data_IF_297640498626
#
_entry.id   IF_297640498626
#
_cell.length_a   1.000
_cell.length_b   1.000
_cell.length_c   1.000
_cell.angle_alpha   90.00
_cell.angle_beta   90.00
_cell.angle_gamma   90.00
#
_symmetry.space_group_name_H-M   'P 1'
#
loop_
_entity.id
_entity.type
_entity.pdbx_description
1 polymer ?
#
# COMPACT_ATOMS: atom_id res chain seq x y z
N UNK A 1 10.07 18.22 -3.90
CA UNK A 1 10.09 16.75 -4.49
C UNK A 1 10.72 16.07 -5.00
N UNK A 2 11.42 14.97 -5.13
CA UNK A 2 12.72 14.73 -5.99
C UNK A 2 11.92 14.11 -7.26
N UNK A 3 12.19 14.01 -8.34
CA UNK A 3 12.02 13.60 -9.67
C UNK A 3 11.34 11.98 -9.43
N UNK A 4 12.28 11.19 -8.66
CA UNK A 4 12.13 9.71 -8.52
C UNK A 4 10.84 9.64 -7.62
N UNK A 5 10.78 10.18 -6.68
CA UNK A 5 9.25 10.45 -6.38
C UNK A 5 7.81 10.78 -6.86
N UNK A 6 8.33 11.93 -7.96
CA UNK A 6 6.65 12.40 -8.80
C UNK A 6 6.70 11.30 -9.84
N UNK A 7 7.61 10.65 -10.00
CA UNK A 7 7.34 9.36 -11.24
C UNK A 7 6.93 8.05 -10.48
N UNK A 8 7.54 7.90 -9.42
CA UNK A 8 6.77 6.82 -8.63
C UNK A 8 5.34 6.97 -8.29
N UNK A 9 4.80 8.28 -7.61
CA UNK A 9 3.20 8.57 -7.67
C UNK A 9 2.51 8.78 -8.75
N UNK A 10 3.21 8.90 -9.86
CA UNK A 10 2.54 9.52 -11.09
C UNK A 10 2.04 7.42 -11.80
N UNK A 11 3.07 6.53 -11.56
CA UNK A 11 3.56 5.34 -11.07
C UNK A 11 2.16 4.56 -10.53
N UNK A 12 1.93 4.65 -9.12
CA UNK A 12 1.32 4.56 -8.07
C UNK A 12 -0.36 4.92 -8.63
N UNK A 13 -0.69 6.27 -8.82
CA UNK A 13 -1.82 6.96 -9.16
C UNK A 13 -2.02 6.02 -10.31
N UNK A 14 -1.75 5.70 -11.68
CA UNK A 14 -1.86 4.99 -12.81
C UNK A 14 -2.81 3.96 -12.66
N UNK A 15 -2.19 2.81 -11.44
CA UNK A 15 -3.33 1.54 -10.66
C UNK A 15 -4.48 1.99 -9.96
N UNK A 16 -4.59 3.24 -9.53
CA UNK A 16 -5.49 3.94 -8.94
C UNK A 16 -6.19 5.20 -9.52
N UNK A 17 -6.67 4.88 -10.10
CA UNK A 17 -7.12 6.29 -10.91
C UNK A 17 -8.24 6.93 -10.49
N UNK A 18 -9.02 6.77 -9.58
CA UNK A 18 -9.26 7.60 -8.64
C UNK A 18 -8.64 8.37 -7.55
N UNK A 19 -7.36 8.10 -7.13
CA UNK A 19 -6.66 8.80 -6.28
C UNK A 19 -6.39 10.37 -6.56
N UNK A 20 -6.00 11.13 -5.36
CA UNK A 20 -5.75 12.50 -5.66
C UNK A 20 -5.07 12.87 -4.98
N UNK A 21 -4.17 13.87 -4.53
CA UNK A 21 -3.64 14.79 -3.84
C UNK A 21 -4.34 15.74 -3.37
N UNK A 22 -4.55 15.84 -2.06
CA UNK A 22 -5.46 16.96 -1.25
C UNK A 22 -4.23 18.48 -1.31
N UNK A 23 -4.79 19.28 -0.48
CA UNK A 23 -4.48 20.78 0.06
C UNK A 23 -3.58 20.58 0.89
N UNK A 24 -3.63 19.91 1.78
CA UNK A 24 -2.80 19.06 3.05
C UNK A 24 -1.61 18.05 2.49
N UNK A 25 -1.39 17.95 1.01
CA UNK A 25 -0.07 17.44 0.74
C UNK A 25 0.04 15.67 0.93
N UNK A 26 -1.55 15.27 1.28
CA UNK A 26 -2.04 13.54 1.30
C UNK A 26 -2.34 13.18 0.26
N UNK A 27 -2.06 12.36 -0.04
CA UNK A 27 -2.38 11.09 -1.15
C UNK A 27 -3.97 10.44 -0.77
N UNK A 28 -4.47 10.90 -1.29
CA UNK A 28 -6.10 10.17 -1.06
C UNK A 28 -6.12 8.62 -2.00
N UNK A 29 -5.93 7.42 -1.54
CA UNK A 29 -5.43 6.49 -2.60
C UNK A 29 -6.59 5.77 -3.05
N UNK A 30 -7.22 5.78 -2.12
CA UNK A 30 -8.92 4.75 -2.00
C UNK A 30 -9.67 5.77 -1.69
N UNK A 31 -10.56 6.85 -2.21
CA UNK A 31 -11.59 7.30 -1.65
C UNK A 31 -12.36 7.15 -0.60
N UNK A 32 -13.19 5.72 -1.18
CA UNK A 32 -13.96 5.06 -0.23
C UNK A 32 -13.90 4.49 0.76
N UNK A 33 -12.51 3.93 1.11
CA UNK A 33 -12.10 3.73 2.41
C UNK A 33 -11.21 5.12 3.08
N UNK A 34 -11.49 6.61 2.40
CA UNK A 34 -10.46 7.28 2.85
C UNK A 34 -8.87 6.39 2.93
N UNK A 35 -8.39 5.81 2.44
CA UNK A 35 -7.15 5.46 2.55
C UNK A 35 -6.20 6.11 2.22
N UNK A 36 -5.18 6.95 3.03
CA UNK A 36 -4.55 8.04 2.89
C UNK A 36 -3.40 8.19 3.57
N UNK A 37 -2.25 8.71 3.13
CA UNK A 37 -1.08 9.18 3.55
C UNK A 37 -0.45 10.39 3.37
N UNK A 38 -0.09 10.90 4.56
CA UNK A 38 1.32 12.43 3.85
C UNK A 38 2.12 12.17 3.23
N UNK A 39 2.34 12.94 1.95
CA UNK A 39 3.42 12.64 1.25
C UNK A 39 4.54 13.42 1.66
N UNK A 40 4.29 14.81 3.09
CA UNK A 40 5.85 15.66 3.47
C UNK A 40 6.96 14.75 4.13
N UNK A 41 6.80 13.66 4.21
CA UNK A 41 8.52 12.30 4.62
C UNK A 41 8.22 11.92 3.49
N UNK A 42 7.66 11.59 2.39
CA UNK A 42 8.49 11.45 1.47
C UNK A 42 9.66 11.80 0.38
N UNK A 43 10.67 11.76 0.96
CA UNK A 43 11.95 11.89 -0.03
C UNK A 43 12.16 11.27 -0.97
N UNK A 44 12.24 9.88 -0.97
CA UNK A 44 12.43 8.42 -1.79
C UNK A 44 11.35 7.69 -2.41
N UNK A 45 11.16 6.90 -3.38
CA UNK A 45 10.35 6.27 -4.05
C UNK A 45 9.87 5.12 -3.25
N UNK A 46 11.34 4.56 -2.12
CA UNK A 46 10.29 3.61 -1.29
C UNK A 46 10.09 4.50 -0.19
N UNK A 47 10.23 5.40 0.54
CA UNK A 47 9.31 6.18 1.55
C UNK A 47 7.57 5.68 0.86
N UNK A 48 7.26 6.60 -0.21
CA UNK A 48 6.28 5.88 -1.46
C UNK A 48 5.85 4.57 -1.13
N UNK A 49 6.56 3.96 -1.41
CA UNK A 49 5.87 2.66 -1.66
C UNK A 49 5.85 1.73 -0.05
N UNK A 50 6.78 2.37 0.74
CA UNK A 50 6.68 1.72 2.70
C UNK A 50 5.21 2.61 2.47
N UNK A 51 5.11 3.68 2.42
CA UNK A 51 3.69 4.05 3.00
C UNK A 51 2.38 3.34 2.28
N UNK A 52 2.42 3.16 1.15
CA UNK A 52 1.34 2.08 0.39
C UNK A 52 1.22 0.88 0.83
N UNK A 53 2.17 0.13 1.38
CA UNK A 53 2.57 -0.87 1.95
C UNK A 53 1.65 -1.00 3.39
N UNK A 54 1.88 0.14 4.54
CA UNK A 54 1.94 0.57 5.81
C UNK A 54 -0.08 0.56 5.62
N UNK A 55 -0.20 1.53 4.67
CA UNK A 55 -1.42 2.20 5.02
C UNK A 55 -3.12 0.96 3.98
N UNK A 56 -2.39 1.21 2.82
CA UNK A 56 -3.25 0.57 2.33
C UNK A 56 -3.64 -0.43 2.19
N UNK A 57 -2.46 -1.94 2.70
CA UNK A 57 -2.98 -3.17 2.88
C UNK A 57 -3.77 -3.32 4.12
N UNK A 58 -4.04 -2.38 5.28
CA UNK A 58 -4.84 -2.45 6.33
C UNK A 58 -6.12 -2.29 5.43
N UNK A 59 -6.03 -1.07 4.92
CA UNK A 59 -8.06 -0.89 4.14
C UNK A 59 -8.30 -2.03 3.46
N UNK A 60 -7.25 -2.81 2.57
CA UNK A 60 -7.65 -3.52 1.94
C UNK A 60 -7.95 -4.56 2.61
N UNK A 61 -6.91 -4.98 3.33
CA UNK A 61 -7.64 -6.66 4.46
C UNK A 61 -8.76 -6.07 5.68
N UNK A 62 -9.00 -5.06 5.70
CA UNK A 62 -9.86 -5.05 6.64
C UNK A 62 -10.88 -4.07 6.22
N UNK A 63 -11.19 -3.60 5.39
CA UNK A 63 -12.21 -2.80 4.41
C UNK A 63 -13.44 -3.54 4.62
N UNK A 64 -14.40 -3.22 5.21
CA UNK A 64 -15.87 -3.42 4.86
C UNK A 64 -16.98 -2.48 4.14
N UNK A 65 -16.40 -1.45 2.90
CA UNK A 65 -17.08 -0.31 3.14
C UNK A 65 -18.24 -0.12 2.29
N UNK A 66 -19.23 -1.76 2.44
CA UNK A 66 -20.28 -2.04 1.99
C UNK A 66 -21.06 -2.66 2.62
N UNK A 67 -22.61 -2.50 2.89
CA UNK A 67 -22.95 -3.61 3.55
C UNK A 67 -23.56 -5.00 2.94
N UNK A 68 -23.66 -5.22 1.98
CA UNK A 68 -23.58 -6.22 0.94
C UNK A 68 -21.93 -6.79 0.69
N UNK A 69 -21.89 -8.01 1.31
CA UNK A 69 -20.68 -8.94 1.79
C UNK A 69 -19.93 -9.45 -0.19
N UNK A 70 -21.04 -9.42 -1.10
CA UNK A 70 -20.42 -9.49 -2.27
C UNK A 70 -19.51 -8.41 -3.21
N UNK A 71 -20.05 -7.00 -2.41
CA UNK A 71 -19.40 -5.70 -2.96
C UNK A 71 -18.10 -5.38 -1.82
N UNK A 72 -17.64 -6.00 -0.72
CA UNK A 72 -16.91 -6.53 -0.02
C UNK A 72 -15.61 -7.17 -0.76
N UNK A 73 -16.44 -8.23 -0.97
CA UNK A 73 -15.10 -9.00 -2.00
C UNK A 73 -14.69 -8.55 -3.10
N UNK A 74 -15.85 -7.64 -3.88
CA UNK A 74 -15.48 -7.41 -5.04
C UNK A 74 -14.23 -6.52 -4.45
N UNK A 75 -14.44 -5.27 -3.53
CA UNK A 75 -13.59 -4.29 -2.87
C UNK A 75 -11.99 -4.69 -2.60
N UNK A 76 -11.97 -6.15 -1.92
CA UNK A 76 -10.64 -6.88 -1.65
C UNK A 76 -9.75 -7.26 -2.90
N UNK A 77 -10.74 -7.60 -3.71
CA UNK A 77 -10.37 -8.40 -5.05
C UNK A 77 -9.30 -7.09 -5.83
N UNK A 78 -10.23 -6.12 -5.74
CA UNK A 78 -9.81 -4.83 -7.14
C UNK A 78 -9.15 -4.04 -6.37
N UNK A 79 -8.69 -4.01 -5.33
CA UNK A 79 -7.83 -3.59 -4.88
C UNK A 79 -6.53 -3.50 -4.58
N UNK A 80 -6.50 -5.40 -4.24
CA UNK A 80 -5.18 -6.40 -4.32
C UNK A 80 -4.45 -6.33 -5.48
N UNK A 81 -5.78 -6.68 -6.62
CA UNK A 81 -5.02 -6.75 -7.92
C UNK A 81 -4.71 -5.58 -8.42
N UNK A 82 -4.95 -3.80 -7.81
CA UNK A 82 -4.58 -3.22 -8.23
C UNK A 82 -3.00 -2.95 -7.86
N UNK A 83 -3.19 -3.48 -6.51
CA UNK A 83 -1.58 -3.42 -5.79
C UNK A 83 -0.47 -4.35 -5.79
N UNK A 84 -1.05 -5.04 -6.45
CA UNK A 84 0.38 -6.61 -7.16
C UNK A 84 0.76 -6.31 -8.61
N UNK A 85 -0.28 -5.34 -9.08
CA UNK A 85 0.11 -4.49 -10.49
C UNK A 85 0.97 -3.24 -10.51
N UNK A 86 0.28 -2.74 -9.36
CA UNK A 86 1.66 -1.75 -9.63
C UNK A 86 3.08 -2.12 -8.53
N UNK A 87 2.79 -3.31 -7.79
CA UNK A 87 4.41 -3.58 -7.52
C UNK A 87 5.30 -4.12 -7.96
N UNK A 88 4.35 -5.15 -9.00
CA UNK A 88 4.90 -6.16 -9.56
C UNK A 88 5.20 -7.42 -9.10
N UNK A 89 4.36 -7.85 -8.32
CA UNK A 89 4.71 -8.43 -7.30
C UNK A 89 3.47 -9.55 -6.92
N UNK A 90 3.30 -10.79 -7.13
CA UNK A 90 2.09 -11.26 -6.23
C UNK A 90 2.50 -11.51 -4.46
N UNK A 91 1.07 -10.73 -3.98
CA UNK A 91 1.23 -10.37 -2.17
C UNK A 91 0.40 -10.84 -1.47
N UNK A 92 0.75 -11.68 -0.47
CA UNK A 92 -0.47 -12.08 0.35
C UNK A 92 -0.61 -10.75 1.37
N UNK A 93 -2.00 -9.54 1.30
CA UNK A 93 -1.96 -8.57 1.59
C UNK A 93 -2.45 -8.84 2.68
N UNK A 94 -2.58 -9.96 3.09
CA UNK A 94 -3.04 -9.75 5.07
C UNK A 94 -1.85 -10.30 5.46
N UNK A 95 -1.20 -10.79 5.00
CA UNK A 95 0.63 -10.84 5.75
C UNK A 95 1.40 -9.91 6.03
N UNK A 96 1.26 -8.83 4.71
CA UNK A 96 1.64 -7.57 4.35
C UNK A 96 1.39 -6.92 6.10
N UNK A 97 -0.20 -6.86 5.61
CA UNK A 97 -0.66 -5.31 6.84
C UNK A 97 -0.27 -6.20 8.14
N UNK A 98 -0.37 -7.69 8.31
CA UNK A 98 0.48 -8.03 9.82
C UNK A 98 1.81 -7.59 9.98
N UNK A 99 2.19 -7.81 9.12
CA UNK A 99 4.03 -7.45 9.11
C UNK A 99 4.50 -6.04 9.28
N UNK A 100 4.00 -5.42 8.75
CA UNK A 100 4.01 -3.76 7.62
C UNK A 100 2.89 -2.90 8.12
N UNK A 101 1.54 -3.11 8.14
CA UNK A 101 0.68 -2.23 8.58
C UNK A 101 0.71 -1.33 9.96
N UNK A 102 0.48 -0.14 9.66
CA UNK A 102 0.07 0.95 10.64
C UNK A 102 1.76 1.17 10.92
N UNK A 103 2.76 0.85 10.05
CA UNK A 103 4.73 1.34 10.32
C UNK A 103 4.77 0.62 11.75
N UNK A 104 4.70 -0.42 11.92
CA UNK A 104 5.06 -1.81 13.55
C UNK A 104 6.25 -1.71 12.92
N UNK A 105 7.05 -1.94 12.08
CA UNK A 105 8.58 -2.20 11.93
C UNK A 105 8.86 -1.71 10.12
N UNK A 106 9.76 -0.44 10.29
CA UNK A 106 9.86 0.45 9.30
C UNK A 106 11.46 -0.66 8.79
N UNK A 107 12.15 -0.87 9.43
CA UNK A 107 13.41 -1.64 9.18
C UNK A 107 12.87 -2.83 8.06
N UNK A 108 11.85 -3.60 8.74
CA UNK A 108 11.49 -5.09 7.67
C UNK A 108 10.18 -4.57 6.72
N UNK A 109 10.25 -3.13 6.51
CA UNK A 109 9.38 -2.74 5.60
C UNK A 109 10.03 -2.41 4.26
N UNK A 110 11.24 -1.65 4.76
CA UNK A 110 12.49 -1.05 3.91
C UNK A 110 13.10 -2.84 3.03
N UNK A 111 13.76 -3.64 4.06
CA UNK A 111 14.08 -4.87 3.55
C UNK A 111 13.05 -5.30 2.81
N UNK A 112 11.93 -5.74 2.68
CA UNK A 112 10.89 -6.54 1.80
C UNK A 112 10.77 -5.22 0.21
N UNK A 113 10.91 -4.13 0.94
CA UNK A 113 11.06 -2.80 -0.99
C UNK A 113 12.43 -3.97 -1.31
N UNK A 114 13.45 -3.84 -1.07
CA UNK A 114 14.64 -3.97 -1.42
C UNK A 114 14.86 -4.96 -1.77
N UNK A 115 14.35 -5.98 -1.08
CA UNK A 115 14.12 -7.64 -1.92
C UNK A 115 13.49 -7.94 -2.99
N UNK A 116 12.70 -7.08 -3.25
CA UNK A 116 11.36 -7.00 -4.37
C UNK A 116 10.28 -7.80 -4.18
N UNK A 117 9.60 -7.10 -2.93
CA UNK A 117 8.52 -7.95 -2.25
C UNK A 117 8.65 -9.44 -1.86
N UNK A 118 9.72 -10.20 -2.10
CA UNK A 118 9.70 -11.41 -1.45
C UNK A 118 9.06 -11.90 -0.36
N UNK A 119 7.83 -12.43 -0.58
CA UNK A 119 7.00 -13.31 1.07
C UNK A 119 7.99 -13.92 1.80
N UNK A 120 8.62 -14.81 1.15
CA UNK A 120 9.46 -15.76 2.61
C UNK A 120 9.98 -14.80 3.71
N UNK A 121 10.62 -13.33 3.56
CA UNK A 121 10.78 -12.62 4.21
C UNK A 121 9.93 -12.05 5.56
N UNK A 122 8.63 -12.14 4.86
CA UNK A 122 7.08 -12.18 6.01
C UNK A 122 7.11 -12.88 6.78
N UNK A 123 7.11 -14.44 6.44
CA UNK A 123 6.82 -15.66 6.81
C UNK A 123 8.00 -16.29 7.71
N UNK A 124 9.33 -15.81 7.68
CA UNK A 124 10.33 -16.36 8.48
C UNK A 124 10.03 -15.64 9.79
N UNK A 125 9.55 -14.62 9.88
CA UNK A 125 9.86 -13.84 11.11
C UNK A 125 8.47 -14.27 11.99
N UNK A 126 7.47 -14.90 11.36
CA UNK A 126 6.35 -15.44 12.12
C UNK A 126 7.22 -17.00 13.07
N UNK A 127 7.86 -17.25 13.36
CA UNK A 127 8.81 -18.26 13.57
C UNK A 127 9.61 -18.20 14.73
N UNK A 128 9.74 -17.23 15.12
CA UNK A 128 10.22 -16.37 16.41
C UNK A 128 9.29 -15.52 17.15
#
# INVERSE_FOLDING_TARGET
MNNEVFEELKKLMSYFPDSFINRQLELILIPKTNTYFSLRDCLTKNDVISKVLMWCTRDIAKGKPYQHLKRNIDFYVDNRDRLEKYLGADINVDVVYHRLGNGINKELTYRFIESGFDMNLLYKEVTE
#
